data_IF_611670038989
#
_entry.id   IF_611670038989
#
_cell.length_a   1.000
_cell.length_b   1.000
_cell.length_c   1.000
_cell.angle_alpha   90.00
_cell.angle_beta   90.00
_cell.angle_gamma   90.00
#
_symmetry.space_group_name_H-M   'P 1'
#
loop_
_entity.id
_entity.type
_entity.pdbx_description
1 polymer ?
#
# COMPACT_ATOMS: atom_id res chain seq x y z
N UNK A 1 8.15 -14.58 -15.03
CA UNK A 1 6.88 -13.47 -14.58
C UNK A 1 6.81 -12.03 -14.48
N UNK A 2 5.92 -11.70 -15.18
CA UNK A 2 6.15 -9.80 -15.63
C UNK A 2 4.80 -9.48 -14.62
N UNK A 3 5.03 -8.15 -13.93
CA UNK A 3 4.06 -7.69 -13.05
C UNK A 3 2.64 -7.38 -13.31
N UNK A 4 2.44 -7.42 -14.83
CA UNK A 4 1.38 -7.32 -14.88
C UNK A 4 0.30 -8.65 -14.79
N UNK A 5 1.16 -10.01 -15.14
CA UNK A 5 0.46 -11.03 -15.42
C UNK A 5 -0.13 -11.63 -13.78
N UNK A 6 0.76 -11.02 -12.49
CA UNK A 6 0.63 -10.87 -11.21
C UNK A 6 -0.72 -9.82 -10.84
N UNK A 7 -0.63 -8.60 -11.17
CA UNK A 7 -1.42 -7.44 -10.85
C UNK A 7 -2.33 -7.50 -10.33
N UNK A 8 -3.19 -7.35 -9.25
CA UNK A 8 -4.87 -7.01 -8.92
C UNK A 8 -5.20 -5.96 -10.15
N UNK A 9 -5.99 -5.91 -10.74
CA UNK A 9 -6.61 -4.63 -11.77
C UNK A 9 -7.76 -4.43 -11.10
N UNK A 10 -8.45 -4.95 -10.32
CA UNK A 10 -9.39 -4.01 -9.46
C UNK A 10 -9.02 -3.46 -8.40
N UNK A 11 -8.87 -2.06 -9.02
CA UNK A 11 -8.81 -0.57 -8.10
C UNK A 11 -9.79 -0.11 -7.76
N UNK A 12 -9.50 -0.07 -6.74
CA UNK A 12 -10.66 1.18 -6.20
C UNK A 12 -9.07 2.78 -5.64
N UNK A 13 -10.08 3.42 -5.78
CA UNK A 13 -8.79 4.76 -5.84
C UNK A 13 -9.96 5.71 -4.68
N UNK A 14 -9.24 6.64 -4.62
CA UNK A 14 -9.85 8.16 -3.73
C UNK A 14 -8.83 9.31 -4.06
N UNK A 15 -9.13 10.03 -3.84
CA UNK A 15 -8.51 11.35 -4.07
C UNK A 15 -7.81 12.27 -2.55
N UNK A 16 -6.52 13.38 -2.70
CA UNK A 16 -6.13 13.71 -1.82
C UNK A 16 -6.83 14.86 -0.96
N UNK A 17 -8.69 14.86 -1.53
CA UNK A 17 -9.57 15.85 -1.33
C UNK A 17 -10.50 14.83 0.04
N UNK A 18 -10.53 13.58 -0.41
CA UNK A 18 -11.80 12.71 -0.17
C UNK A 18 -10.77 12.50 1.87
N UNK A 19 -11.87 12.57 2.69
CA UNK A 19 -11.96 12.34 3.83
C UNK A 19 -11.52 10.92 4.22
N UNK A 20 -10.48 10.44 5.31
CA UNK A 20 -9.98 9.41 6.05
C UNK A 20 -11.23 8.26 6.14
N UNK A 21 -12.29 8.63 6.73
CA UNK A 21 -13.09 8.11 6.84
C UNK A 21 -14.05 6.71 5.93
N UNK A 22 -13.99 7.84 4.62
CA UNK A 22 -14.76 7.62 3.04
C UNK A 22 -13.43 6.40 2.87
N UNK A 23 -12.06 6.55 2.70
CA UNK A 23 -11.08 5.64 2.54
C UNK A 23 -11.08 4.15 3.28
N UNK A 24 -11.33 4.40 4.55
CA UNK A 24 -11.38 3.47 5.48
C UNK A 24 -12.59 2.70 5.20
N UNK A 25 -13.69 3.37 4.82
CA UNK A 25 -15.32 2.24 4.42
C UNK A 25 -14.43 2.16 2.89
N UNK A 26 -14.13 2.36 2.15
CA UNK A 26 -13.80 1.86 0.96
C UNK A 26 -13.32 0.10 1.16
N UNK A 27 -11.80 0.64 2.24
CA UNK A 27 -11.10 -0.52 2.36
C UNK A 27 -11.96 -1.88 2.99
N UNK A 28 -12.74 -1.34 3.85
CA UNK A 28 -13.73 -2.32 4.74
C UNK A 28 -14.32 -3.26 3.67
N UNK A 29 -15.41 -2.40 2.97
CA UNK A 29 -16.15 -2.96 2.18
C UNK A 29 -15.69 -3.52 0.92
N UNK A 30 -14.42 -3.51 0.37
CA UNK A 30 -13.70 -4.26 -0.67
C UNK A 30 -12.66 -5.06 -0.10
N UNK A 31 -12.31 -5.24 1.46
CA UNK A 31 -11.29 -6.29 1.84
C UNK A 31 -10.44 -5.89 1.73
N UNK A 32 -9.47 -4.53 1.47
CA UNK A 32 -8.29 -4.17 0.99
C UNK A 32 -7.50 -3.13 1.93
N UNK A 33 -6.63 -3.37 2.07
CA UNK A 33 -5.66 -2.60 3.12
C UNK A 33 -4.61 -1.05 2.83
N UNK A 34 -5.11 -0.97 1.18
CA UNK A 34 -4.85 0.14 0.80
C UNK A 34 -5.07 0.61 -0.80
N UNK A 35 -5.26 1.58 -0.91
CA UNK A 35 -5.94 2.27 -2.24
C UNK A 35 -4.77 3.21 -2.21
N UNK A 36 -4.51 3.44 -3.98
CA UNK A 36 -3.91 4.64 -4.18
C UNK A 36 -4.41 5.74 -4.40
N UNK A 37 -3.98 6.73 -3.93
CA UNK A 37 -4.48 8.20 -4.33
C UNK A 37 -4.06 8.75 -5.31
N UNK A 38 -5.47 9.33 -6.32
CA UNK A 38 -4.60 9.59 -7.70
C UNK A 38 -5.23 11.17 -7.92
N UNK A 39 -5.54 11.59 -9.34
CA UNK A 39 -5.83 12.61 -9.32
C UNK A 39 -6.95 13.27 -9.44
N UNK A 40 -7.88 12.16 -9.90
CA UNK A 40 -8.89 12.27 -10.07
C UNK A 40 -9.45 10.25 -10.72
N UNK A 41 -10.16 9.61 -10.21
CA UNK A 41 -10.49 8.23 -10.83
C UNK A 41 -10.54 7.73 -12.13
N UNK A 42 -10.42 8.61 -12.36
CA UNK A 42 -10.81 8.89 -14.68
C UNK A 42 -9.82 8.53 -15.15
N UNK A 43 -8.99 9.55 -14.39
CA UNK A 43 -7.46 10.00 -15.05
C UNK A 43 -6.45 9.10 -14.64
N UNK A 44 -6.58 8.98 -13.28
CA UNK A 44 -6.05 7.98 -12.16
C UNK A 44 -4.54 8.08 -12.41
N UNK A 45 -3.89 9.49 -12.48
CA UNK A 45 -2.62 9.65 -12.12
C UNK A 45 -2.41 9.25 -10.61
N UNK A 46 -1.28 8.66 -10.45
CA UNK A 46 -0.83 8.33 -9.14
C UNK A 46 0.06 9.30 -8.58
N UNK A 47 -0.55 10.24 -7.07
CA UNK A 47 -0.09 11.28 -6.48
C UNK A 47 0.45 10.31 -4.99
N UNK A 48 0.11 9.09 -4.47
CA UNK A 48 0.09 9.15 -3.67
C UNK A 48 -0.64 7.10 -3.06
N UNK A 49 -0.38 6.84 -1.63
CA UNK A 49 -1.02 5.72 -1.36
C UNK A 49 -1.67 5.31 0.28
N UNK A 50 -2.70 5.56 -0.11
CA UNK A 50 -3.24 5.55 1.17
C UNK A 50 -3.42 4.12 2.43
N UNK A 51 -2.48 3.53 3.45
CA UNK A 51 -3.40 2.19 4.17
C UNK A 51 -3.92 2.70 5.14
N UNK A 52 -4.48 1.61 5.89
CA UNK A 52 -5.28 1.29 7.26
C UNK A 52 -4.19 1.59 8.32
N UNK A 53 -2.86 1.25 7.73
CA UNK A 53 -1.81 1.74 8.72
C UNK A 53 -1.63 3.37 9.07
N UNK A 54 -1.66 3.90 8.08
CA UNK A 54 -1.32 5.24 7.76
C UNK A 54 -2.36 6.16 8.62
N UNK A 55 -4.10 5.71 8.45
CA UNK A 55 -5.02 6.04 9.08
C UNK A 55 -4.76 5.64 10.51
N UNK A 56 -4.75 4.67 11.27
CA UNK A 56 -4.56 4.22 12.14
C UNK A 56 -3.19 4.95 12.95
N UNK A 57 -2.10 5.40 12.48
CA UNK A 57 -0.91 5.90 13.25
C UNK A 57 -0.84 7.46 12.80
N UNK A 58 -1.27 8.06 11.58
CA UNK A 58 -0.83 9.42 11.63
C UNK A 58 -2.44 10.34 11.47
N UNK A 59 -3.51 9.22 11.93
CA UNK A 59 -4.81 10.26 12.16
C UNK A 59 -5.02 9.77 13.84
N UNK A 60 -5.44 8.51 13.81
CA UNK A 60 -6.02 8.32 15.12
C UNK A 60 -5.65 8.17 16.41
N UNK A 61 -3.74 8.03 15.99
CA UNK A 61 -3.15 7.92 17.48
C UNK A 61 -2.35 9.22 17.85
N UNK A 62 -2.64 10.39 16.86
CA UNK A 62 -2.56 11.44 16.43
C UNK A 62 -3.29 12.45 17.23
N UNK A 63 -4.63 11.97 17.18
CA UNK A 63 -5.87 12.93 17.86
C UNK A 63 -6.76 13.45 16.89
N UNK A 64 -6.47 13.05 15.60
CA UNK A 64 -7.56 13.93 14.25
C UNK A 64 -8.70 13.72 14.17
N UNK A 65 -9.21 14.36 14.18
CA UNK A 65 -10.82 14.34 13.47
C UNK A 65 -10.97 13.64 12.45
N UNK A 66 -11.83 12.12 12.80
CA UNK A 66 -11.85 11.54 11.71
C UNK A 66 -12.62 11.82 10.55
N UNK A 67 -13.63 12.46 10.92
CA UNK A 67 -15.27 13.32 10.08
C UNK A 67 -14.13 14.53 9.48
N UNK A 68 -13.29 14.99 9.75
CA UNK A 68 -12.85 15.87 9.35
C UNK A 68 -11.19 16.32 8.21
N UNK A 69 -10.58 14.75 8.60
CA UNK A 69 -9.17 14.77 7.87
C UNK A 69 -9.30 14.23 6.89
N UNK A 70 -8.39 14.83 5.94
CA UNK A 70 -7.85 14.42 3.97
C UNK A 70 -7.33 13.67 4.16
N UNK A 71 -7.48 12.50 2.87
CA UNK A 71 -6.56 11.70 2.69
C UNK A 71 -5.31 12.39 2.50
N UNK A 72 -5.28 13.60 2.04
CA UNK A 72 -3.97 14.36 1.73
C UNK A 72 -3.00 14.23 3.20
N UNK A 73 -3.45 14.59 4.07
CA UNK A 73 -3.19 14.79 5.67
C UNK A 73 -2.43 13.28 5.85
N UNK A 74 -2.49 12.25 6.10
CA UNK A 74 -2.05 11.06 5.72
C UNK A 74 -1.38 10.09 5.20
N UNK A 75 -1.73 10.34 4.05
CA UNK A 75 -1.22 9.52 2.79
C UNK A 75 0.31 9.61 2.69
N UNK A 76 0.83 9.02 2.14
CA UNK A 76 2.23 8.52 1.51
C UNK A 76 2.64 8.68 0.37
N UNK A 77 3.45 10.31 0.23
CA UNK A 77 3.32 10.88 -1.47
C UNK A 77 4.29 10.32 -1.96
N UNK A 78 4.76 10.29 -3.13
CA UNK A 78 5.39 9.70 -4.09
C UNK A 78 5.58 8.44 -3.66
N UNK A 79 4.91 7.12 -3.65
CA UNK A 79 5.48 5.68 -3.54
C UNK A 79 6.40 5.42 -4.25
N UNK A 80 6.98 4.12 -3.70
CA UNK A 80 7.43 3.44 -4.94
C UNK A 80 6.44 2.22 -5.58
N UNK A 81 7.16 2.51 -7.04
CA UNK A 81 5.82 1.52 -7.73
C UNK A 81 7.07 0.67 -8.70
N UNK A 82 5.81 0.27 -9.50
CA UNK A 82 6.60 -0.31 -10.81
C UNK A 82 5.90 -0.55 -11.62
N UNK A 83 6.55 -0.91 -12.92
CA UNK A 83 5.65 -1.03 -13.96
C UNK A 83 5.54 -2.20 -14.94
N UNK A 84 4.68 -2.34 -15.33
CA UNK A 84 3.68 -3.60 -15.90
C UNK A 84 4.55 -4.54 -16.45
N UNK A 85 5.11 -4.27 -17.58
CA UNK A 85 6.80 -5.01 -18.10
C UNK A 85 7.31 -5.34 -16.71
N UNK A 86 7.87 -4.94 -16.28
CA UNK A 86 8.93 -5.39 -15.07
C UNK A 86 8.51 -6.70 -14.58
N UNK A 87 9.90 -7.21 -14.60
CA UNK A 87 9.71 -8.51 -13.74
C UNK A 87 9.35 -8.64 -12.26
N UNK A 88 8.73 -9.93 -11.87
CA UNK A 88 8.32 -9.44 -10.18
C UNK A 88 9.58 -9.74 -9.05
N UNK A 89 10.92 -10.09 -9.90
CA UNK A 89 11.89 -9.82 -8.82
C UNK A 89 12.25 -8.39 -8.66
N UNK A 90 12.01 -7.52 -9.88
CA UNK A 90 12.42 -6.49 -9.82
C UNK A 90 11.27 -5.46 -8.45
N UNK A 91 9.86 -5.79 -8.50
CA UNK A 91 8.96 -5.48 -7.87
C UNK A 91 9.51 -5.99 -6.34
N UNK A 92 9.54 -7.19 -5.94
CA UNK A 92 10.27 -7.91 -4.64
C UNK A 92 11.34 -6.83 -4.33
N UNK A 93 12.36 -6.43 -5.47
CA UNK A 93 13.31 -5.82 -4.36
C UNK A 93 13.29 -4.42 -4.10
N UNK A 94 11.97 -3.57 -5.10
CA UNK A 94 11.49 -2.54 -4.76
C UNK A 94 11.05 -2.62 -3.67
N UNK A 95 10.05 -3.77 -3.07
CA UNK A 95 9.40 -4.03 -1.67
C UNK A 95 10.08 -3.74 -0.83
N UNK A 96 11.38 -4.79 -1.01
CA UNK A 96 12.21 -5.16 0.10
C UNK A 96 12.95 -3.62 0.49
N UNK A 97 13.61 -3.13 -0.55
CA UNK A 97 14.17 -1.65 -0.47
C UNK A 97 13.02 -0.72 0.62
N UNK A 98 12.16 -0.43 0.17
CA UNK A 98 11.29 0.74 0.35
C UNK A 98 10.35 0.23 1.72
N UNK A 99 10.68 -1.24 2.15
CA UNK A 99 9.45 -1.61 3.66
C UNK A 99 8.50 -1.82 3.76
N UNK A 100 7.60 -1.66 2.44
CA UNK A 100 6.91 -1.98 1.61
C UNK A 100 6.07 -3.22 1.62
N UNK A 101 4.70 -3.02 1.74
CA UNK A 101 3.91 -4.66 1.78
C UNK A 101 2.92 -4.43 0.13
N UNK A 102 3.24 -3.38 -0.41
CA UNK A 102 1.81 -3.23 -1.51
C UNK A 102 3.01 -2.11 -2.03
N UNK A 103 2.89 -2.14 -3.11
CA UNK A 103 3.34 -1.33 -4.72
C UNK A 103 2.17 -1.07 -5.75
N UNK A 104 1.68 0.41 -5.98
CA UNK A 104 1.08 0.54 -6.77
C UNK A 104 2.17 0.15 -8.12
N UNK A 105 1.11 -0.05 -9.30
CA UNK A 105 1.60 -0.26 -11.05
C UNK A 105 1.63 0.95 -11.38
N UNK A 106 2.43 1.15 -12.25
CA UNK A 106 1.90 2.45 -13.07
C UNK A 106 2.60 2.30 -14.53
N UNK A 107 1.74 3.06 -15.10
CA UNK A 107 2.32 2.69 -17.34
C UNK A 107 3.17 4.10 -16.80
N UNK A 108 3.85 3.95 -18.27
CA UNK A 108 4.55 5.03 -18.57
C UNK A 108 4.30 6.42 -18.88
N UNK A 109 2.87 6.29 -18.64
CA UNK A 109 1.90 8.08 -18.19
C UNK A 109 2.02 8.54 -16.62
N UNK A 110 2.69 7.42 -15.99
CA UNK A 110 2.35 7.44 -14.70
C UNK A 110 0.33 7.21 -13.87
N UNK A 111 -0.08 6.31 -15.00
CA UNK A 111 -1.59 5.97 -14.42
C UNK A 111 -1.29 4.91 -13.82
N UNK A 112 -2.23 4.85 -12.68
CA UNK A 112 -2.34 3.11 -12.10
C UNK A 112 -3.15 2.28 -12.33
N UNK A 113 -2.32 1.41 -12.81
CA UNK A 113 -3.44 0.24 -13.80
C UNK A 113 -3.72 -0.91 -12.59
N UNK A 114 -2.78 -0.77 -11.55
CA UNK A 114 -2.62 -2.27 -10.89
C UNK A 114 -1.99 -1.63 -9.60
N UNK A 115 -1.98 -2.65 -8.79
CA UNK A 115 -1.57 -2.85 -7.31
C UNK A 115 -1.01 -4.63 -7.47
N UNK A 116 0.17 -4.26 -6.71
CA UNK A 116 0.98 -5.45 -5.97
C UNK A 116 1.16 -5.81 -4.90
N UNK A 117 1.07 -7.03 -4.27
CA UNK A 117 0.78 -6.82 -3.21
C UNK A 117 1.68 -8.34 -2.16
N UNK A 118 2.70 -9.04 -0.81
CA UNK A 118 2.76 -9.69 -0.97
C UNK A 118 1.35 -10.87 -0.79
N UNK A 119 0.16 -10.73 -0.97
CA UNK A 119 -0.33 -12.03 -0.95
C UNK A 119 -0.06 -12.51 -2.74
N UNK A 120 -0.52 -11.61 -3.54
CA UNK A 120 -0.10 -11.65 -4.50
C UNK A 120 1.40 -12.47 -4.96
N UNK A 121 1.65 -11.94 -4.53
CA UNK A 121 3.57 -12.91 -4.73
C UNK A 121 3.26 -14.39 -4.38
N UNK A 122 2.68 -14.36 -2.81
CA UNK A 122 2.52 -15.93 -2.65
C UNK A 122 1.32 -16.86 -2.72
N UNK A 123 0.99 -15.87 -3.48
CA UNK A 123 -0.36 -16.80 -4.45
C UNK A 123 0.62 -17.21 -5.86
N UNK A 124 1.87 -16.57 -6.59
CA UNK A 124 1.53 -16.77 -7.91
C UNK A 124 3.67 -17.46 -8.09
N UNK A 125 4.30 -16.98 -6.61
CA UNK A 125 5.41 -17.16 -6.93
C UNK A 125 5.96 -18.72 -6.29
N UNK A 126 7.45 -19.21 -6.28
CA UNK A 126 7.85 -20.21 -5.36
C UNK A 126 7.51 -19.52 -4.10
N UNK A 127 7.78 -20.84 -3.15
CA UNK A 127 7.64 -20.87 -1.68
C UNK A 127 8.83 -20.05 -1.23
N UNK A 128 10.57 -19.69 -2.13
CA UNK A 128 11.42 -19.62 -1.30
C UNK A 128 11.77 -18.19 -2.12
N UNK A 129 11.13 -17.70 -2.96
CA UNK A 129 10.92 -16.16 -3.51
C UNK A 129 9.87 -15.45 -2.13
N UNK A 130 8.89 -15.99 -2.06
CA UNK A 130 7.52 -15.77 -1.11
C UNK A 130 8.34 -15.16 0.53
N UNK A 131 9.48 -16.22 0.56
CA UNK A 131 9.76 -16.55 2.19
C UNK A 131 10.98 -15.77 2.13
N UNK A 132 11.38 -15.20 1.05
CA UNK A 132 12.60 -14.23 1.16
C UNK A 132 12.23 -12.62 1.32
N UNK A 133 10.93 -12.12 0.28
CA UNK A 133 10.62 -11.16 -0.05
C UNK A 133 9.46 -10.71 1.50
N UNK A 134 8.75 -11.72 2.25
CA UNK A 134 8.27 -11.57 3.18
C UNK A 134 9.20 -11.21 4.53
N UNK A 135 10.37 -12.33 4.36
CA UNK A 135 11.16 -12.10 5.78
C UNK A 135 11.64 -10.92 5.57
N UNK A 136 12.36 -10.05 4.03
CA UNK A 136 12.96 -8.87 3.73
C UNK A 136 12.09 -8.08 4.34
N UNK A 137 10.83 -7.80 4.03
CA UNK A 137 10.23 -6.36 4.20
C UNK A 137 9.54 -6.58 5.90
N UNK A 138 9.68 -7.54 5.96
CA UNK A 138 9.30 -7.80 8.03
C UNK A 138 10.04 -7.51 9.33
N UNK A 139 11.96 -7.31 8.46
CA UNK A 139 12.83 -7.12 9.15
C UNK A 139 12.30 -5.81 10.30
N UNK A 140 12.26 -4.60 9.47
CA UNK A 140 11.39 -3.24 9.99
C UNK A 140 10.87 -3.50 11.18
N UNK A 141 10.07 -4.11 11.23
CA UNK A 141 9.01 -4.78 12.04
C UNK A 141 9.30 -5.55 13.45
N UNK A 142 10.49 -5.91 13.78
CA UNK A 142 10.95 -6.82 14.39
C UNK A 142 11.49 -5.75 15.70
N UNK A 143 10.79 -6.28 16.46
CA UNK A 143 10.65 -6.02 18.52
C UNK A 143 11.37 -6.77 18.93
N UNK A 144 12.64 -6.24 19.99
CA UNK A 144 13.25 -6.81 21.14
C UNK A 144 12.58 -7.96 21.86
N UNK A 145 13.00 -9.11 21.66
CA UNK A 145 11.70 -10.13 22.52
C UNK A 145 11.69 -9.48 24.19
N UNK A 146 10.94 -10.09 24.55
CA UNK A 146 10.25 -9.39 25.99
C UNK A 146 10.01 -8.87 26.52
N UNK A 147 9.92 -7.73 25.83
CA UNK A 147 9.36 -6.23 26.50
C UNK A 147 7.53 -7.00 26.36
N UNK A 148 7.09 -6.27 27.21
CA UNK A 148 5.46 -6.08 27.52
C UNK A 148 5.35 -4.80 27.98
N UNK A 149 4.39 -4.19 26.66
CA UNK A 149 3.82 -2.72 27.26
C UNK A 149 2.42 -2.44 26.81
N UNK A 150 2.09 -1.80 28.13
CA UNK A 150 0.19 -2.02 27.95
C UNK A 150 0.30 -0.32 27.00
N UNK A 151 -0.65 -0.72 26.32
CA UNK A 151 -1.49 1.56 26.12
C UNK A 151 -1.82 1.97 27.69
N UNK A 152 -1.50 3.21 28.04
CA UNK A 152 -1.97 3.75 28.87
C UNK A 152 -2.74 4.92 28.86
N UNK A 153 -3.80 5.16 29.40
CA UNK A 153 -5.09 6.20 29.21
C UNK A 153 -4.42 7.23 28.84
#
# INVERSE_FOLDING_TARGET
MRVEEMMSKNLFCCTPTDGIQQAAKLMKDNDVGAIPVVNDCNERKLLGIITDRDICVNAVAMGKSIGTTKVSEVMTNKPATCGPEESIEVCEATMERNQVRRIPVVDTHGVCIGMVSQADIALHDTAEHTYKTVAAVSRHHAQPQGQVVAARA
#
